data_IF_940716762742
#
_entry.id   IF_940716762742
#
_cell.length_a   1.000
_cell.length_b   1.000
_cell.length_c   1.000
_cell.angle_alpha   90.00
_cell.angle_beta   90.00
_cell.angle_gamma   90.00
#
_symmetry.space_group_name_H-M   'P 1'
#
loop_
_entity.id
_entity.type
_entity.pdbx_description
1 polymer ?
#
# COMPACT_ATOMS: atom_id res chain seq x y z
N UNK A 1 -6.68 -9.07 30.41
CA UNK A 1 -5.64 -9.27 29.21
C UNK A 1 -5.62 -8.94 27.98
N UNK A 2 -4.50 -8.00 27.89
CA UNK A 2 -4.33 -7.91 25.90
C UNK A 2 -3.31 -8.31 25.56
N UNK A 3 -3.45 -9.15 24.58
CA UNK A 3 -2.55 -9.99 23.84
C UNK A 3 -2.11 -8.79 22.40
N UNK A 4 -0.94 -8.42 22.44
CA UNK A 4 -0.26 -7.95 21.56
C UNK A 4 0.11 -8.71 20.50
N UNK A 5 -0.34 -8.95 19.29
CA UNK A 5 -0.22 -9.74 18.02
C UNK A 5 1.17 -9.02 17.63
N UNK A 6 1.20 -8.02 17.47
CA UNK A 6 2.29 -7.18 16.51
C UNK A 6 2.37 -6.12 17.12
N UNK A 7 3.38 -5.02 17.10
CA UNK A 7 3.86 -4.28 17.51
C UNK A 7 3.97 -2.88 15.92
N UNK A 8 2.95 -2.55 16.42
CA UNK A 8 2.97 -0.85 15.19
C UNK A 8 3.48 0.42 15.69
N UNK A 9 4.15 0.84 15.03
CA UNK A 9 4.81 2.05 15.26
C UNK A 9 3.68 2.97 15.78
N UNK A 10 4.27 4.29 16.52
CA UNK A 10 3.47 5.59 16.77
C UNK A 10 3.40 6.20 15.16
N UNK A 11 2.17 6.20 14.79
CA UNK A 11 1.97 8.05 13.55
C UNK A 11 1.10 8.44 13.90
N UNK A 12 1.16 9.53 13.33
CA UNK A 12 0.16 10.78 13.59
C UNK A 12 -0.11 11.19 12.45
N UNK A 13 -1.42 11.35 12.17
CA UNK A 13 -3.10 11.44 11.30
C UNK A 13 -3.64 13.02 11.40
N UNK A 14 -3.23 13.65 10.20
CA UNK A 14 -4.21 14.91 10.13
C UNK A 14 -5.90 14.75 9.88
N UNK A 15 -6.86 15.92 10.31
CA UNK A 15 -7.93 15.16 9.80
C UNK A 15 -8.53 14.43 10.42
N UNK A 16 -8.71 13.50 11.48
CA UNK A 16 -9.14 11.76 12.05
C UNK A 16 -10.80 12.42 12.53
N UNK A 17 -11.90 12.45 11.47
CA UNK A 17 -12.98 12.52 12.27
C UNK A 17 -13.75 12.97 10.66
N UNK A 18 -15.03 13.27 11.46
CA UNK A 18 -16.41 13.13 10.31
C UNK A 18 -16.71 12.14 9.19
N UNK A 19 -16.47 11.22 9.64
CA UNK A 19 -16.55 9.85 9.13
C UNK A 19 -17.21 8.88 9.91
N UNK A 20 -18.23 7.75 9.61
CA UNK A 20 -18.69 6.86 10.12
C UNK A 20 -17.34 5.57 10.71
N UNK A 21 -17.68 5.14 12.59
CA UNK A 21 -16.86 4.78 12.89
C UNK A 21 -16.48 3.36 11.83
N UNK A 22 -16.46 2.65 11.07
CA UNK A 22 -16.12 1.78 10.55
C UNK A 22 -14.97 2.87 9.62
N UNK A 23 -15.35 3.32 8.64
CA UNK A 23 -14.22 3.94 8.04
C UNK A 23 -13.33 4.58 8.69
N UNK A 24 -13.76 4.96 9.43
CA UNK A 24 -12.57 5.55 10.89
C UNK A 24 -11.49 4.52 11.11
N UNK A 25 -11.99 3.30 11.68
CA UNK A 25 -11.09 1.86 12.01
C UNK A 25 -10.55 1.61 10.92
N UNK A 26 -11.38 1.32 9.38
CA UNK A 26 -10.52 1.09 8.36
C UNK A 26 -9.16 1.72 8.11
N UNK A 27 -9.49 3.17 8.09
CA UNK A 27 -8.63 4.16 8.02
C UNK A 27 -6.92 4.29 8.51
N UNK A 28 -7.76 3.54 10.23
CA UNK A 28 -6.58 3.43 11.00
C UNK A 28 -5.97 2.16 10.99
N UNK A 29 -6.11 1.61 10.65
CA UNK A 29 -6.32 -0.10 10.19
C UNK A 29 -4.94 -0.11 8.82
N UNK A 30 -5.36 0.56 7.43
CA UNK A 30 -4.82 0.66 6.54
C UNK A 30 -3.77 1.48 7.16
N UNK A 31 -3.41 2.86 7.31
CA UNK A 31 -2.43 3.58 7.94
C UNK A 31 -1.82 2.72 8.98
N UNK A 32 -1.77 2.25 9.77
CA UNK A 32 -1.07 1.30 10.30
C UNK A 32 0.20 0.02 9.53
N UNK A 33 -0.73 -0.39 8.38
CA UNK A 33 0.07 -1.71 7.42
C UNK A 33 -0.33 -2.84 7.83
N UNK A 34 -1.97 -2.84 8.98
CA UNK A 34 -2.12 -4.23 9.63
C UNK A 34 -3.20 -4.49 8.98
N UNK A 35 -3.54 -5.68 9.09
CA UNK A 35 -4.96 -6.40 8.66
C UNK A 35 -5.40 -6.89 10.11
N UNK A 36 -6.92 -6.98 9.80
CA UNK A 36 -7.39 -7.19 10.46
C UNK A 36 -8.55 -8.45 10.91
N UNK A 37 -8.67 -9.45 11.77
CA UNK A 37 -10.06 -10.63 11.41
C UNK A 37 -11.33 -9.99 12.35
N UNK A 38 -11.98 -10.46 12.30
CA UNK A 38 -13.39 -10.53 13.32
C UNK A 38 -13.73 -11.66 13.60
N UNK A 39 -13.83 -11.69 14.94
CA UNK A 39 -14.76 -13.34 15.31
C UNK A 39 -15.69 -12.73 16.49
N UNK A 40 -17.10 -12.65 15.98
CA UNK A 40 -17.91 -11.98 16.98
C UNK A 40 -17.62 -10.56 16.93
N UNK A 41 -17.67 -10.19 18.51
CA UNK A 41 -17.39 -9.10 19.20
C UNK A 41 -15.94 -8.93 18.83
N UNK A 42 -14.93 -10.11 18.97
CA UNK A 42 -13.31 -9.43 19.00
C UNK A 42 -13.43 -9.08 17.79
N UNK A 43 -11.96 -8.41 17.86
CA UNK A 43 -11.24 -7.97 16.46
C UNK A 43 -10.14 -8.14 17.04
N UNK A 44 -9.22 -8.66 16.45
CA UNK A 44 -7.99 -9.18 15.81
C UNK A 44 -7.10 -8.60 14.78
N UNK A 45 -5.85 -7.98 15.51
CA UNK A 45 -5.23 -7.08 14.54
C UNK A 45 -3.96 -7.78 14.30
N UNK A 46 -3.60 -7.60 13.45
CA UNK A 46 -1.84 -9.01 12.66
C UNK A 46 -1.45 -8.16 11.95
N UNK A 47 -0.08 -8.24 11.79
CA UNK A 47 0.59 -7.43 10.10
C UNK A 47 0.10 -8.59 8.95
N UNK A 48 -0.21 -9.63 8.74
CA UNK A 48 -0.76 -10.13 7.87
C UNK A 48 -1.43 -11.60 8.22
N UNK A 49 -2.90 -11.36 7.57
CA UNK A 49 -3.52 -12.28 7.89
C UNK A 49 -3.22 -13.69 6.76
N UNK A 50 -2.66 -14.48 7.31
CA UNK A 50 -2.07 -15.39 6.21
C UNK A 50 -2.23 -17.07 7.07
N UNK A 51 -3.04 -17.94 6.69
CA UNK A 51 -3.04 -19.36 7.45
C UNK A 51 -2.28 -19.82 6.28
N UNK A 52 -1.07 -20.55 6.75
CA UNK A 52 0.07 -21.97 6.06
C UNK A 52 -1.06 -22.82 5.98
N UNK A 53 -1.91 -23.25 4.54
CA UNK A 53 -2.53 -23.79 4.18
C UNK A 53 -1.64 -24.97 4.02
N UNK A 54 -1.04 -26.20 5.06
CA UNK A 54 -0.53 -27.46 4.15
C UNK A 54 -1.24 -28.34 3.31
N UNK A 55 -2.49 -27.69 2.62
CA UNK A 55 -3.08 -28.14 1.25
C UNK A 55 -2.10 -27.78 -0.13
N UNK A 56 -1.65 -29.28 -0.66
CA UNK A 56 -0.99 -28.94 -2.09
C UNK A 56 -2.03 -28.86 -3.14
N UNK A 57 -2.18 -27.72 -3.55
CA UNK A 57 -2.99 -27.48 -4.74
C UNK A 57 -2.96 -27.70 -6.04
N UNK A 58 -2.84 -28.70 -7.07
CA UNK A 58 -2.09 -29.09 -8.01
C UNK A 58 -3.48 -29.37 -9.29
N UNK A 59 -3.35 -28.75 -10.30
CA UNK A 59 -4.23 -29.19 -11.74
C UNK A 59 -4.27 -30.64 -11.77
N UNK A 60 -5.34 -31.03 -11.93
CA UNK A 60 -5.92 -32.20 -11.94
C UNK A 60 -5.93 -33.21 -10.59
N UNK A 61 -5.64 -32.93 -9.62
CA UNK A 61 -5.95 -33.79 -8.27
C UNK A 61 -7.00 -33.30 -7.54
N UNK A 62 -6.97 -31.52 -7.15
CA UNK A 62 -8.19 -31.25 -6.57
C UNK A 62 -8.32 -29.99 -6.97
N UNK A 63 -7.98 -29.41 -8.07
CA UNK A 63 -8.67 -28.67 -8.92
C UNK A 63 -9.16 -28.71 -10.18
N UNK A 64 -10.00 -28.27 -10.79
CA UNK A 64 -10.90 -28.33 -12.02
C UNK A 64 -10.07 -27.40 -13.24
N UNK A 65 -10.15 -26.47 -12.50
CA UNK A 65 -9.69 -25.49 -13.50
C UNK A 65 -8.53 -24.00 -12.54
N UNK A 66 -7.78 -23.66 -12.88
CA UNK A 66 -6.90 -22.76 -12.34
C UNK A 66 -6.63 -21.39 -13.26
N UNK A 67 -7.40 -20.84 -13.37
CA UNK A 67 -7.58 -19.58 -14.51
C UNK A 67 -6.35 -18.53 -14.04
N UNK A 68 -5.15 -18.07 -13.75
CA UNK A 68 -4.44 -17.26 -13.88
C UNK A 68 -4.77 -15.93 -14.53
N UNK A 69 -5.26 -14.76 -14.07
CA UNK A 69 -5.83 -13.74 -15.07
C UNK A 69 -4.62 -12.92 -14.47
N UNK A 70 -3.80 -12.38 -15.36
CA UNK A 70 -2.89 -11.41 -15.50
C UNK A 70 -3.40 -10.11 -16.41
N UNK A 71 -3.40 -9.03 -15.89
CA UNK A 71 -4.12 -7.79 -16.46
C UNK A 71 -2.60 -7.20 -16.53
N UNK A 72 -1.84 -7.61 -17.32
CA UNK A 72 -0.25 -7.29 -17.87
C UNK A 72 -0.66 -5.99 -18.73
N UNK A 73 -1.64 -5.21 -18.84
CA UNK A 73 -1.92 -3.62 -19.92
C UNK A 73 -1.51 -2.55 -19.03
N UNK A 74 -2.02 -2.43 -17.46
CA UNK A 74 -2.12 -1.26 -16.77
C UNK A 74 -1.13 -0.91 -15.89
N UNK A 75 -0.02 -1.91 -16.07
CA UNK A 75 0.90 -1.61 -14.25
C UNK A 75 2.18 -0.84 -15.23
N UNK A 76 2.67 0.25 -13.74
CA UNK A 76 3.39 0.85 -13.67
C UNK A 76 4.69 0.25 -13.70
N UNK A 77 5.91 0.86 -13.87
CA UNK A 77 6.98 0.59 -13.58
C UNK A 77 7.78 2.29 -12.76
N UNK A 78 7.25 3.10 -13.30
CA UNK A 78 8.45 4.14 -12.30
C UNK A 78 7.02 4.96 -12.15
N UNK A 79 7.66 5.97 -10.85
CA UNK A 79 6.50 6.89 -10.83
C UNK A 79 7.18 7.74 -10.23
N UNK A 80 6.71 9.23 -10.43
CA UNK A 80 7.32 10.79 -9.91
C UNK A 80 6.53 10.94 -8.48
N UNK A 81 6.98 11.31 -7.22
CA UNK A 81 6.24 12.13 -6.35
C UNK A 81 6.60 13.50 -5.75
N UNK A 82 5.43 14.63 -5.58
CA UNK A 82 5.87 15.65 -5.16
C UNK A 82 5.47 16.21 -3.69
N UNK A 83 5.76 16.00 -2.97
CA UNK A 83 5.44 16.75 -1.42
C UNK A 83 5.20 18.25 -1.24
N UNK A 84 5.69 18.83 0.27
CA UNK A 84 5.49 20.09 0.72
C UNK A 84 6.23 20.48 -0.27
N UNK A 85 6.11 21.98 -0.18
CA UNK A 85 7.60 23.10 -0.57
C UNK A 85 7.72 23.35 0.47
N UNK A 86 9.13 23.86 0.44
CA UNK A 86 10.04 24.30 1.34
C UNK A 86 10.11 24.88 1.56
N UNK A 87 9.12 26.49 1.28
CA UNK A 87 8.65 27.37 1.61
C UNK A 87 7.60 27.78 1.05
N UNK A 88 6.61 28.09 1.89
CA UNK A 88 4.88 28.44 1.25
C UNK A 88 4.85 29.87 -0.05
N UNK A 89 5.63 30.53 0.83
CA UNK A 89 5.54 32.09 0.55
C UNK A 89 6.40 32.21 -1.37
N UNK A 90 8.08 31.46 -0.94
CA UNK A 90 8.85 31.56 -2.18
C UNK A 90 8.77 29.80 -2.95
N UNK A 91 7.90 29.66 -3.40
CA UNK A 91 7.81 28.96 -4.11
C UNK A 91 8.94 28.63 -5.48
N UNK A 92 10.60 29.29 -5.51
CA UNK A 92 11.37 29.60 -6.09
C UNK A 92 12.38 28.60 -5.10
N UNK A 93 12.43 28.29 -3.66
CA UNK A 93 13.02 27.44 -2.83
C UNK A 93 12.93 25.60 -3.34
N UNK A 94 11.98 25.67 -4.18
CA UNK A 94 11.65 24.28 -4.31
C UNK A 94 10.65 23.27 -3.54
N UNK A 95 10.37 22.34 -3.72
CA UNK A 95 9.68 21.08 -2.91
C UNK A 95 10.17 20.06 -2.75
N UNK A 96 9.38 19.43 -1.51
CA UNK A 96 10.02 17.38 -1.62
C UNK A 96 9.71 17.38 -3.06
N UNK A 97 10.66 16.61 -3.92
CA UNK A 97 10.42 15.72 -5.19
C UNK A 97 11.33 13.79 -4.63
N UNK A 98 10.67 12.71 -5.13
CA UNK A 98 11.22 11.97 -5.10
C UNK A 98 10.48 10.69 -6.38
N UNK A 99 11.15 10.09 -6.81
CA UNK A 99 10.83 9.03 -7.55
C UNK A 99 10.93 7.52 -7.21
N UNK A 100 10.27 6.55 -7.45
CA UNK A 100 11.05 5.36 -7.69
C UNK A 100 10.60 4.68 -9.27
N UNK A 101 11.37 3.40 -9.17
CA UNK A 101 11.67 2.41 -10.11
C UNK A 101 11.83 1.19 -9.69
N UNK A 102 10.64 0.26 -10.47
CA UNK A 102 10.61 -1.26 -9.90
C UNK A 102 12.01 -1.88 -10.86
N UNK A 103 12.02 -2.99 -10.04
CA UNK A 103 13.13 -3.75 -10.87
C UNK A 103 12.47 -4.57 -12.03
N UNK A 104 11.11 -4.44 -12.32
CA UNK A 104 10.47 -5.25 -13.07
C UNK A 104 10.55 -4.11 -14.72
N UNK A 105 11.17 -2.65 -14.49
CA UNK A 105 11.32 -2.00 -15.20
C UNK A 105 12.51 -2.33 -16.38
N UNK A 106 13.19 -3.59 -15.30
CA UNK A 106 14.61 -4.01 -16.48
C UNK A 106 13.81 -4.99 -17.07
N UNK A 107 12.99 -5.68 -17.08
CA UNK A 107 12.02 -6.85 -17.79
C UNK A 107 10.79 -5.90 -19.21
N UNK A 108 9.96 -5.08 -18.47
CA UNK A 108 9.14 -4.84 -19.46
C UNK A 108 9.31 -2.89 -19.76
N UNK A 109 10.58 -3.08 -19.66
CA UNK A 109 10.56 -1.08 -19.71
C UNK A 109 10.29 -0.32 -18.87
N UNK A 110 10.55 1.08 -19.08
CA UNK A 110 10.21 1.70 -18.52
C UNK A 110 8.43 2.30 -18.88
N UNK A 111 7.88 2.39 -17.92
CA UNK A 111 6.28 2.57 -17.59
C UNK A 111 5.64 3.60 -16.73
N UNK A 112 5.70 5.00 -17.11
CA UNK A 112 4.90 6.11 -16.41
C UNK A 112 3.85 5.93 -15.98
N UNK A 113 3.79 6.28 -14.16
CA UNK A 113 2.33 6.27 -14.15
C UNK A 113 2.29 7.58 -13.70
N UNK A 114 1.15 8.30 -13.82
CA UNK A 114 0.63 9.66 -12.88
C UNK A 114 1.67 10.44 -11.99
N UNK A 115 2.03 11.31 -11.42
CA UNK A 115 2.96 11.86 -10.79
C UNK A 115 1.50 12.26 -9.28
N UNK A 116 2.25 11.52 -8.01
CA UNK A 116 1.36 12.31 -6.76
C UNK A 116 2.31 13.14 -6.37
N UNK A 117 1.05 14.18 -6.50
CA UNK A 117 1.47 15.40 -5.69
C UNK A 117 0.26 15.87 -4.47
N UNK A 118 1.04 15.93 -3.23
CA UNK A 118 0.32 15.73 -1.81
C UNK A 118 1.41 16.72 -1.17
N UNK A 119 1.01 18.08 -0.31
CA UNK A 119 1.88 18.38 0.58
C UNK A 119 1.64 18.58 1.82
N UNK A 120 0.87 17.36 1.77
CA UNK A 120 0.86 16.53 3.50
C UNK A 120 2.28 16.13 3.89
N UNK A 121 2.89 15.47 2.59
CA UNK A 121 4.72 14.50 2.94
C UNK A 121 5.65 15.69 2.98
N UNK A 122 5.89 15.83 4.11
CA UNK A 122 6.79 16.75 4.89
C UNK A 122 8.55 15.76 5.47
N UNK A 123 8.26 14.17 4.84
CA UNK A 123 9.42 13.52 4.15
C UNK A 123 9.68 12.69 3.29
N UNK A 124 10.48 12.71 2.61
CA UNK A 124 10.96 12.42 1.15
C UNK A 124 10.87 10.89 1.69
N UNK A 125 11.52 10.09 2.37
CA UNK A 125 11.12 8.56 2.61
C UNK A 125 9.57 8.19 2.97
N UNK A 126 8.80 8.43 3.17
CA UNK A 126 7.10 8.40 3.17
C UNK A 126 6.46 8.31 2.28
N UNK A 127 6.84 9.70 1.20
CA UNK A 127 7.33 9.69 0.24
C UNK A 127 7.03 8.58 -0.77
N UNK A 128 8.48 7.95 -0.92
CA UNK A 128 8.98 7.26 -1.61
C UNK A 128 8.27 5.87 -1.29
N UNK A 129 8.29 5.63 -0.36
CA UNK A 129 7.02 4.54 0.56
C UNK A 129 5.71 4.39 -0.44
N UNK A 130 5.35 5.60 -0.56
CA UNK A 130 4.20 5.39 -1.00
C UNK A 130 3.85 5.28 -2.37
N UNK A 131 4.90 6.15 -3.10
CA UNK A 131 5.08 5.61 -4.39
C UNK A 131 5.49 4.24 -5.00
N UNK A 132 6.80 3.78 -4.25
CA UNK A 132 6.40 2.11 -3.77
C UNK A 132 5.40 0.89 -3.65
N UNK A 133 5.01 1.50 -2.88
CA UNK A 133 3.31 0.79 -2.96
C UNK A 133 2.51 0.76 -3.94
N UNK A 134 2.50 1.85 -4.54
CA UNK A 134 1.24 2.18 -5.41
C UNK A 134 2.31 1.28 -6.97
N UNK A 135 3.22 1.56 -7.40
CA UNK A 135 3.92 1.10 -8.61
C UNK A 135 3.81 -0.74 -7.99
N UNK A 136 4.35 -0.86 -6.95
CA UNK A 136 4.04 -2.39 -6.64
C UNK A 136 2.87 -3.07 -7.04
N UNK A 137 1.81 -2.50 -6.30
CA UNK A 137 0.32 -2.74 -6.26
C UNK A 137 -0.32 -2.78 -7.64
N UNK A 138 0.62 -1.87 -8.34
CA UNK A 138 -0.26 -2.28 -10.19
C UNK A 138 -0.03 -3.06 -10.63
N UNK A 139 0.91 -3.99 -10.27
CA UNK A 139 0.91 -5.59 -10.66
C UNK A 139 0.14 -6.54 -10.15
N UNK A 140 -1.25 -6.37 -10.37
CA UNK A 140 -2.38 -7.36 -10.05
C UNK A 140 -2.33 -8.74 -10.48
N UNK A 141 -2.03 -9.98 -9.77
CA UNK A 141 -1.99 -11.04 -10.50
C UNK A 141 -3.62 -11.58 -9.37
N UNK A 142 -4.23 -12.29 -10.01
CA UNK A 142 -5.69 -12.69 -10.24
C UNK A 142 -5.29 -14.04 -10.08
N UNK A 143 -5.41 -14.94 -8.84
CA UNK A 143 -5.50 -16.67 -9.44
C UNK A 143 -7.09 -17.08 -8.97
#
# INVERSE_FOLDING_TARGET
SYSLNTKVKAFQKQSFGYKNRLALFNDVIKTAGVELSVHGSVINITDRVGNDLSTIVKKGFNLNELKIEKKIGEFITYKAGFGKYHDEEDHSKGRIQTSYTSPLAKIYGRRDGDPIVDERYTNVDNLKARLKEEVDNSYNIAV
#
